data_IF_239519480593
#
_entry.id   IF_239519480593
#
_cell.length_a   1.000
_cell.length_b   1.000
_cell.length_c   1.000
_cell.angle_alpha   90.00
_cell.angle_beta   90.00
_cell.angle_gamma   90.00
#
_symmetry.space_group_name_H-M   'P 1'
#
loop_
_entity.id
_entity.type
_entity.pdbx_description
1 polymer ?
#
# COMPACT_ATOMS: atom_id res chain seq x y z
N UNK A 1 54.44 -0.33 25.12
CA UNK A 1 53.34 0.22 24.90
C UNK A 1 53.75 0.28 23.27
N UNK A 2 53.24 -1.31 22.48
CA UNK A 2 53.94 -0.96 20.93
C UNK A 2 52.55 -0.71 20.11
N UNK A 3 52.49 -0.14 19.67
CA UNK A 3 51.52 0.72 18.42
C UNK A 3 51.39 0.29 17.28
N UNK A 4 50.74 -0.49 17.54
CA UNK A 4 50.21 -1.30 16.19
C UNK A 4 49.97 -0.77 14.94
N UNK A 5 50.66 0.74 14.82
CA UNK A 5 49.72 1.65 13.17
C UNK A 5 50.67 1.73 12.84
N UNK A 6 52.08 1.17 12.59
CA UNK A 6 53.41 1.37 11.61
C UNK A 6 53.62 0.15 11.24
N UNK A 7 53.22 -1.21 10.69
CA UNK A 7 53.43 -2.03 9.87
C UNK A 7 52.24 -2.06 8.94
N UNK A 8 51.66 -1.57 8.47
CA UNK A 8 50.71 -1.65 7.67
C UNK A 8 50.86 -0.99 6.47
N UNK A 9 51.21 0.23 6.46
CA UNK A 9 51.76 1.43 6.01
C UNK A 9 53.21 1.10 4.81
N UNK A 10 53.64 0.45 5.21
CA UNK A 10 55.14 0.22 4.34
C UNK A 10 55.69 -1.39 3.70
N UNK A 11 54.36 -1.62 2.99
CA UNK A 11 55.23 -2.34 1.66
C UNK A 11 54.15 -1.92 0.32
N UNK A 12 53.98 -0.79 0.05
CA UNK A 12 54.19 -0.87 -1.37
C UNK A 12 54.15 1.00 -1.86
N UNK A 13 55.45 1.59 -1.86
CA UNK A 13 55.68 2.28 -2.49
C UNK A 13 55.85 2.13 -4.31
N UNK A 14 54.47 2.51 -4.47
CA UNK A 14 54.49 2.22 -6.07
C UNK A 14 54.17 4.20 -6.22
N UNK A 15 55.67 4.15 -7.51
CA UNK A 15 55.77 5.50 -8.00
C UNK A 15 54.32 6.50 -7.52
N UNK A 16 54.70 8.11 -7.60
CA UNK A 16 54.13 9.14 -7.52
C UNK A 16 54.00 9.34 -8.91
N UNK A 17 54.10 8.63 -10.07
CA UNK A 17 53.77 9.70 -11.41
C UNK A 17 52.53 8.70 -12.13
N UNK A 18 52.14 7.49 -11.29
CA UNK A 18 51.02 7.19 -12.03
C UNK A 18 49.67 7.46 -11.21
N UNK A 19 49.85 8.38 -10.51
CA UNK A 19 48.72 9.36 -9.54
C UNK A 19 47.31 9.95 -10.60
N UNK A 20 47.88 9.64 -11.92
CA UNK A 20 46.42 9.87 -12.84
C UNK A 20 45.33 8.94 -12.99
N UNK A 21 44.53 9.05 -11.87
CA UNK A 21 42.96 8.20 -11.50
C UNK A 21 42.76 7.29 -10.64
N UNK A 22 43.32 8.05 -9.23
CA UNK A 22 42.07 7.18 -8.43
C UNK A 22 41.58 7.59 -7.31
N UNK A 23 40.94 8.35 -7.64
CA UNK A 23 40.22 10.04 -6.93
C UNK A 23 38.17 9.34 -7.54
N UNK A 24 38.16 8.17 -7.80
CA UNK A 24 36.58 7.67 -8.39
C UNK A 24 36.61 6.17 -6.84
N UNK A 25 35.74 6.94 -6.27
CA UNK A 25 35.38 5.61 -5.12
C UNK A 25 34.45 4.77 -6.51
N UNK A 26 35.34 3.49 -6.70
CA UNK A 26 35.03 2.23 -6.95
C UNK A 26 33.79 2.25 -6.50
N UNK A 27 32.65 2.37 -7.31
CA UNK A 27 30.92 2.23 -6.72
C UNK A 27 30.97 0.77 -6.94
N UNK A 28 30.22 -0.05 -5.59
CA UNK A 28 29.78 -1.52 -6.05
C UNK A 28 29.30 -1.11 -7.65
N UNK A 29 29.30 -2.27 -8.14
CA UNK A 29 28.97 -2.38 -10.18
C UNK A 29 27.30 -1.74 -10.08
N UNK A 30 26.47 -1.93 -8.99
CA UNK A 30 25.29 -1.91 -8.68
C UNK A 30 24.80 -0.75 -7.85
N UNK A 31 25.38 0.28 -7.48
CA UNK A 31 25.41 1.53 -7.00
C UNK A 31 24.08 2.57 -7.90
N UNK A 32 22.87 2.66 -7.97
CA UNK A 32 21.81 2.86 -8.55
C UNK A 32 21.46 4.39 -8.58
N UNK A 33 20.82 4.57 -6.95
CA UNK A 33 19.98 5.56 -6.76
C UNK A 33 21.30 6.08 -5.53
N UNK A 34 21.96 6.72 -5.60
CA UNK A 34 23.13 6.91 -4.29
C UNK A 34 24.75 7.71 -5.25
N UNK A 35 25.10 7.99 -3.99
CA UNK A 35 26.51 8.14 -4.06
C UNK A 35 27.27 6.79 -3.64
N UNK A 36 28.70 7.25 -4.00
CA UNK A 36 29.81 6.27 -3.75
C UNK A 36 30.80 6.86 -2.49
N UNK A 37 30.70 6.71 -1.41
CA UNK A 37 31.40 7.14 -0.05
C UNK A 37 33.08 6.84 0.02
N UNK A 38 32.85 5.16 -0.08
CA UNK A 38 34.07 4.90 0.10
C UNK A 38 34.05 3.43 -1.20
N UNK A 39 35.20 2.77 -1.54
CA UNK A 39 35.45 1.68 -2.21
C UNK A 39 34.09 0.41 -1.88
N UNK A 40 33.31 -0.21 -2.78
CA UNK A 40 32.13 -1.20 -2.70
C UNK A 40 30.97 -0.31 -1.26
N UNK A 41 31.25 0.75 -1.36
CA UNK A 41 29.62 1.49 -0.49
C UNK A 41 29.15 2.46 -0.81
N UNK A 42 27.88 2.32 -1.26
CA UNK A 42 27.00 3.09 -1.55
C UNK A 42 25.84 3.99 -0.25
N UNK A 43 25.83 5.21 -0.59
CA UNK A 43 25.06 5.86 0.40
C UNK A 43 23.96 6.41 -0.67
N UNK A 44 22.45 5.78 0.09
CA UNK A 44 21.54 5.66 -1.06
C UNK A 44 20.76 7.50 -0.71
N UNK A 45 20.52 7.77 -2.71
CA UNK A 45 19.32 8.89 -1.96
C UNK A 45 18.35 8.89 -1.26
N UNK A 46 17.21 10.25 -1.01
CA UNK A 46 16.21 9.84 0.13
C UNK A 46 15.02 8.95 -0.98
N UNK A 47 14.57 7.93 0.06
CA UNK A 47 13.70 7.24 -0.49
C UNK A 47 14.60 5.41 -1.17
N UNK A 48 15.71 5.69 -1.15
CA UNK A 48 16.09 4.33 -1.31
C UNK A 48 16.70 3.76 -0.39
N UNK A 49 16.79 2.09 -0.61
CA UNK A 49 17.82 1.59 0.58
C UNK A 49 18.34 0.09 -0.07
N UNK A 50 19.15 -0.31 0.91
CA UNK A 50 19.98 -1.57 0.41
C UNK A 50 21.27 -1.71 -0.05
N UNK A 51 22.49 -2.27 -0.47
CA UNK A 51 23.65 -2.06 -0.23
C UNK A 51 24.30 -1.61 -1.66
N UNK A 52 23.18 -1.48 -2.68
CA UNK A 52 23.35 -0.97 -4.21
C UNK A 52 22.16 0.31 -4.23
N UNK A 53 21.37 0.54 -3.34
CA UNK A 53 19.99 1.56 -3.55
C UNK A 53 19.60 1.10 -4.60
N UNK A 54 19.23 0.22 -4.63
CA UNK A 54 18.24 -0.03 -5.87
C UNK A 54 16.92 -0.52 -5.11
N UNK A 55 16.59 -1.15 -3.66
CA UNK A 55 15.49 -0.85 -3.71
C UNK A 55 15.04 0.42 -3.24
N UNK A 56 13.67 0.60 -3.82
CA UNK A 56 12.84 1.57 -3.41
C UNK A 56 11.71 1.33 -1.60
N UNK A 57 11.73 2.68 -1.01
CA UNK A 57 10.80 2.63 0.14
C UNK A 57 9.81 3.17 -0.36
N UNK A 58 8.34 1.59 -0.09
CA UNK A 58 6.81 2.62 0.33
C UNK A 58 6.86 3.60 1.05
N UNK A 59 5.47 4.02 0.27
CA UNK A 59 4.96 4.97 1.67
C UNK A 59 4.49 4.40 2.93
N UNK A 60 5.07 5.33 3.83
CA UNK A 60 4.80 5.00 5.32
C UNK A 60 3.10 4.17 5.56
N UNK A 61 2.00 4.72 4.95
CA UNK A 61 0.51 4.64 4.89
C UNK A 61 0.51 3.40 4.16
N UNK A 62 1.36 2.55 2.96
CA UNK A 62 0.95 1.62 2.35
C UNK A 62 0.35 0.63 2.85
N UNK A 63 -0.35 0.47 2.61
CA UNK A 63 -1.00 -1.27 3.69
C UNK A 63 -1.05 -2.51 2.82
N UNK A 64 -1.81 -2.68 1.69
CA UNK A 64 -0.81 -3.63 0.59
C UNK A 64 -0.62 -3.25 -0.68
N UNK A 65 0.47 -3.26 -0.44
CA UNK A 65 1.09 -2.63 -2.23
C UNK A 65 3.28 -2.41 -1.40
N UNK A 66 3.36 -2.15 -2.76
CA UNK A 66 5.17 -2.08 -2.64
C UNK A 66 5.12 -0.56 -3.44
N UNK A 67 6.39 0.03 -3.61
CA UNK A 67 7.05 1.05 -4.71
C UNK A 67 7.47 0.07 -5.87
N UNK A 68 7.02 0.62 -6.99
CA UNK A 68 7.66 -0.01 -8.18
C UNK A 68 8.26 0.96 -9.15
N UNK A 69 9.43 0.49 -10.11
CA UNK A 69 9.83 1.68 -11.33
C UNK A 69 10.53 2.50 -10.88
N UNK A 70 10.99 1.51 -9.76
CA UNK A 70 12.15 2.91 -8.63
C UNK A 70 11.36 4.42 -8.61
N UNK A 71 9.74 4.27 -8.45
CA UNK A 71 9.50 5.23 -7.46
C UNK A 71 9.25 5.23 -6.11
N UNK A 72 10.11 5.56 -5.66
CA UNK A 72 10.54 5.92 -3.97
C UNK A 72 8.66 6.81 -3.33
N UNK A 73 8.40 6.72 -2.05
CA UNK A 73 7.02 6.85 -1.59
C UNK A 73 5.92 6.88 -2.33
N UNK A 74 6.44 5.85 -3.26
CA UNK A 74 4.80 5.25 -4.17
C UNK A 74 4.33 4.14 -3.32
N UNK A 75 2.96 3.91 -3.18
CA UNK A 75 1.97 2.47 -3.18
C UNK A 75 1.49 1.92 -4.31
N UNK A 76 2.45 0.98 -5.42
CA UNK A 76 1.78 0.08 -6.39
C UNK A 76 0.91 -0.97 -5.31
N UNK A 77 -0.56 -0.94 -5.89
CA UNK A 77 -1.30 -2.00 -5.01
C UNK A 77 -1.05 -3.36 -5.59
N UNK A 78 -1.08 -4.10 -4.59
CA UNK A 78 -1.14 -5.86 -4.87
C UNK A 78 -2.26 -6.31 -5.40
N UNK A 79 -3.11 -6.91 -6.73
CA UNK A 79 -4.01 -7.73 -6.63
C UNK A 79 -4.79 -7.35 -6.23
N UNK A 80 -6.61 -7.18 -5.97
CA UNK A 80 -7.75 -7.06 -5.14
C UNK A 80 -7.26 -6.13 -4.38
N UNK A 81 -6.46 -5.19 -4.35
CA UNK A 81 -6.35 -4.11 -3.49
C UNK A 81 -6.03 -2.30 -4.27
N UNK A 82 -6.91 -1.52 -4.01
CA UNK A 82 -7.11 0.10 -4.11
C UNK A 82 -6.73 1.09 -3.36
N UNK A 83 -6.87 1.95 -3.60
CA UNK A 83 -6.98 3.36 -2.58
C UNK A 83 -5.25 3.82 -2.78
N UNK A 84 -5.50 4.94 -2.56
CA UNK A 84 -4.14 5.89 -2.73
C UNK A 84 -2.50 5.49 -1.82
N UNK A 85 -3.29 4.45 -1.16
CA UNK A 85 -2.32 3.53 0.19
C UNK A 85 -2.60 1.87 0.47
N UNK A 86 -3.18 2.10 -0.97
CA UNK A 86 -3.85 0.38 -0.90
C UNK A 86 -4.47 -0.45 0.19
N UNK A 87 -5.17 0.84 0.69
CA UNK A 87 -6.09 0.54 2.23
C UNK A 87 -7.69 0.08 1.87
N UNK A 88 -7.55 0.02 0.64
CA UNK A 88 -9.56 -0.89 0.36
C UNK A 88 -9.07 -2.27 -0.46
N UNK A 89 -10.36 -3.03 0.36
CA UNK A 89 -10.17 -4.11 -0.23
C UNK A 89 -11.39 -4.62 -2.05
N UNK A 90 -11.36 -4.60 -3.04
CA UNK A 90 -11.59 -4.26 -4.25
C UNK A 90 -12.73 -5.54 -4.51
N UNK A 91 -12.55 -6.88 -3.21
CA UNK A 91 -12.80 -7.88 -3.24
C UNK A 91 -13.50 -7.99 -1.94
N UNK A 92 -13.94 -6.79 -0.92
CA UNK A 92 -14.26 -7.19 0.08
C UNK A 92 -15.52 -8.05 -0.06
N UNK A 93 -17.01 -7.79 -0.65
CA UNK A 93 -18.08 -8.86 -0.42
C UNK A 93 -17.76 -10.01 -0.63
N UNK A 94 -16.91 -10.83 -1.80
CA UNK A 94 -16.18 -12.30 -1.73
C UNK A 94 -15.21 -12.87 -0.31
N UNK A 95 -14.74 -11.81 -0.20
CA UNK A 95 -13.90 -12.17 1.32
C UNK A 95 -14.59 -12.28 2.62
N UNK A 96 -15.71 -11.41 2.51
CA UNK A 96 -16.19 -11.24 4.01
C UNK A 96 -17.80 -11.06 4.19
N UNK A 97 -18.51 -11.08 2.31
CA UNK A 97 -20.25 -11.28 2.99
C UNK A 97 -21.09 -10.86 3.82
N UNK A 98 -20.46 -9.19 3.77
CA UNK A 98 -20.92 -8.23 5.10
C UNK A 98 -22.78 -8.15 4.70
N UNK A 99 -23.50 -8.21 3.93
CA UNK A 99 -24.71 -8.16 3.88
C UNK A 99 -25.37 -9.48 4.55
N UNK A 100 -26.47 -8.85 5.24
CA UNK A 100 -27.05 -10.15 5.82
C UNK A 100 -28.71 -9.97 5.56
N UNK A 101 -29.36 -11.03 5.65
CA UNK A 101 -31.04 -11.48 5.65
C UNK A 101 -31.28 -11.20 4.34
N UNK A 102 -30.12 -11.81 3.28
CA UNK A 102 -30.56 -12.03 2.15
C UNK A 102 -29.92 -10.55 0.90
N UNK A 103 -29.45 -9.53 1.47
CA UNK A 103 -29.13 -8.41 0.53
C UNK A 103 -27.89 -8.63 0.01
N UNK A 104 -27.79 -7.84 -1.31
CA UNK A 104 -26.58 -8.18 -2.26
C UNK A 104 -25.98 -7.23 -1.93
N UNK A 105 -24.95 -8.05 -2.39
CA UNK A 105 -23.25 -7.20 -1.92
C UNK A 105 -22.69 -6.81 -3.14
N UNK A 106 -21.89 -5.54 -3.17
CA UNK A 106 -21.51 -4.86 -3.99
C UNK A 106 -20.37 -4.18 -3.63
N UNK A 107 -19.25 -5.08 -4.60
CA UNK A 107 -17.79 -4.04 -3.80
C UNK A 107 -17.87 -2.89 -3.90
N UNK A 108 -17.26 -2.31 -2.96
CA UNK A 108 -17.98 -0.32 -2.96
C UNK A 108 -16.92 0.56 -3.93
N UNK A 109 -17.37 1.94 -4.26
CA UNK A 109 -16.60 2.65 -4.85
C UNK A 109 -15.61 3.28 -3.93
N UNK A 110 -15.49 4.62 -4.96
CA UNK A 110 -14.47 5.35 -4.00
C UNK A 110 -14.38 5.58 -2.48
N UNK A 111 -15.94 5.93 -1.65
CA UNK A 111 -15.28 5.92 -0.71
C UNK A 111 -15.70 4.64 0.04
N UNK A 112 -15.73 3.82 0.08
CA UNK A 112 -16.53 2.36 0.59
C UNK A 112 -16.02 1.41 0.47
N UNK A 113 -15.82 0.32 0.84
CA UNK A 113 -15.33 -1.08 0.27
C UNK A 113 -16.45 -1.68 0.04
N UNK A 114 -17.82 -1.85 0.41
CA UNK A 114 -18.80 -2.43 0.14
C UNK A 114 -20.17 -1.49 0.05
N UNK A 115 -21.17 -2.07 -0.38
CA UNK A 115 -22.66 -1.67 -0.48
C UNK A 115 -23.14 -2.50 -0.12
N UNK A 116 -24.20 -2.84 0.47
CA UNK A 116 -25.62 -3.87 0.43
C UNK A 116 -26.86 -3.05 0.06
N UNK A 117 -27.39 -3.73 -1.01
CA UNK A 117 -28.83 -3.67 -1.79
C UNK A 117 -29.46 -4.53 -0.56
N UNK A 118 -30.41 -3.62 0.17
CA UNK A 118 -31.56 -4.60 1.24
C UNK A 118 -32.61 -5.07 0.76
N UNK A 119 -33.40 -6.09 0.79
CA UNK A 119 -34.11 -6.67 0.58
C UNK A 119 -35.57 -5.59 1.33
N UNK A 120 -36.54 -6.10 0.83
CA UNK A 120 -38.06 -5.70 1.47
C UNK A 120 -38.07 -5.56 3.51
N UNK A 121 -38.54 -4.72 4.02
CA UNK A 121 -38.21 -4.91 5.31
C UNK A 121 -37.21 -4.76 6.34
N UNK A 122 -36.02 -4.78 5.17
CA UNK A 122 -34.57 -5.17 6.09
C UNK A 122 -33.68 -3.54 5.36
N UNK A 123 -33.00 -2.68 6.80
CA UNK A 123 -32.25 -1.43 6.58
C UNK A 123 -31.14 -1.48 7.16
N UNK A 124 -30.07 -0.12 7.20
CA UNK A 124 -28.63 -0.61 7.66
C UNK A 124 -27.62 -0.69 6.36
N UNK A 125 -26.92 -0.64 7.01
CA UNK A 125 -25.32 -0.81 5.92
C UNK A 125 -25.12 -1.81 5.80
N UNK A 126 -25.61 -3.26 6.20
CA UNK A 126 -25.48 -4.27 6.29
C UNK A 126 -26.58 -5.26 5.98
N UNK A 127 -27.54 -4.63 6.22
CA UNK A 127 -29.03 -4.89 6.23
C UNK A 127 -29.61 -5.83 7.80
N UNK A 128 -29.18 -5.88 8.18
CA UNK A 128 -29.15 -6.10 9.54
C UNK A 128 -29.88 -5.84 10.37
N UNK A 129 -30.80 -4.73 10.35
CA UNK A 129 -32.06 -3.75 10.91
C UNK A 129 -33.33 -3.98 10.51
N UNK A 130 -34.17 -5.04 10.92
CA UNK A 130 -35.35 -5.26 11.02
C UNK A 130 -36.40 -3.96 10.79
N UNK A 131 -36.99 -3.48 9.89
CA UNK A 131 -37.73 -2.80 9.43
C UNK A 131 -38.93 -3.35 10.39
N UNK A 132 -39.94 -2.95 11.29
CA UNK A 132 -41.25 -3.26 11.56
C UNK A 132 -42.12 -3.21 10.62
N UNK A 133 -42.98 -4.41 10.59
CA UNK A 133 -43.75 -4.30 9.97
C UNK A 133 -44.79 -3.52 9.92
N UNK A 134 -45.25 -2.38 9.34
CA UNK A 134 -46.12 -1.62 9.03
C UNK A 134 -47.45 -2.47 9.15
N UNK A 135 -47.92 -3.97 8.73
CA UNK A 135 -48.93 -4.52 8.27
C UNK A 135 -48.59 -5.46 8.86
N UNK A 136 -48.94 -5.81 10.10
CA UNK A 136 -49.06 -7.28 10.54
C UNK A 136 -50.63 -6.90 11.13
N UNK A 137 -51.53 -7.52 9.91
CA UNK A 137 -52.97 -8.56 10.11
C UNK A 137 -53.51 -7.80 10.89
N UNK A 138 -55.04 -7.66 9.94
CA UNK A 138 -55.30 -8.08 8.90
C UNK A 138 -54.96 -6.37 8.34
N UNK A 139 -54.32 -6.06 7.64
CA UNK A 139 -54.64 -5.25 6.30
C UNK A 139 -54.68 -3.82 6.33
N UNK A 140 -54.51 -2.96 7.70
CA UNK A 140 -54.77 -1.75 7.74
C UNK A 140 -53.70 -1.17 7.97
N UNK A 141 -52.85 -0.14 7.01
CA UNK A 141 -51.79 0.93 7.10
C UNK A 141 -52.71 2.49 7.57
N UNK A 142 -51.89 2.86 8.39
CA UNK A 142 -52.44 3.73 9.27
C UNK A 142 -51.76 4.96 8.23
N UNK A 143 -52.51 5.65 7.12
CA UNK A 143 -52.05 6.92 6.64
C UNK A 143 -51.45 6.50 5.40
N UNK A 144 -51.83 5.64 4.60
CA UNK A 144 -51.37 5.72 3.51
C UNK A 144 -50.08 5.76 2.60
N UNK A 145 -48.60 5.18 3.64
CA UNK A 145 -47.54 5.16 3.44
C UNK A 145 -47.77 4.05 2.40
N UNK A 146 -47.46 4.10 1.39
CA UNK A 146 -46.74 3.17 0.09
C UNK A 146 -44.82 2.70 0.74
N UNK A 147 -44.69 1.60 0.39
CA UNK A 147 -42.84 1.59 0.38
C UNK A 147 -42.80 2.73 -0.31
N UNK A 148 -41.43 3.71 -0.11
CA UNK A 148 -40.68 5.05 -0.85
C UNK A 148 -40.64 3.72 -1.92
N UNK A 149 -41.39 3.74 -3.45
CA UNK A 149 -40.60 3.20 -4.86
C UNK A 149 -39.21 3.33 -4.48
N UNK A 150 -38.27 2.26 -4.93
CA UNK A 150 -37.26 2.48 -5.33
C UNK A 150 -36.68 2.81 -6.55
N UNK A 151 -36.54 4.48 -6.18
CA UNK A 151 -36.18 5.19 -7.32
C UNK A 151 -35.16 4.77 -7.85
N UNK A 152 -35.47 3.69 -9.19
CA UNK A 152 -34.27 3.60 -9.89
C UNK A 152 -34.06 4.75 -11.05
N UNK A 153 -32.82 5.44 -10.70
CA UNK A 153 -32.63 6.07 -11.67
C UNK A 153 -31.36 5.58 -12.32
#
# INVERSE_FOLDING_TARGET
MESHARAYYKKQVLTVEQWKGLDSAICADSCKHGRCVEPGRCECDHGFFGTTCTECRRSENCRHGTCRDNQPFTCACEPGWGGIFCERDLEYCTRHQPCKNGGVCTNGGVRTDFTCQCPEGFVGATCDIRLPSICEHPGICRNGWAPPKLQTT
#
